data_IF_864052279932
#
_entry.id   IF_864052279932
#
_cell.length_a   1.000
_cell.length_b   1.000
_cell.length_c   1.000
_cell.angle_alpha   90.00
_cell.angle_beta   90.00
_cell.angle_gamma   90.00
#
_symmetry.space_group_name_H-M   'P 1'
#
loop_
_entity.id
_entity.type
_entity.pdbx_description
1 polymer ?
#
# COMPACT_ATOMS: atom_id res chain seq x y z
N UNK A 1 1.95 -10.02 -7.54
CA UNK A 1 1.13 -9.68 -8.18
C UNK A 1 0.39 -10.75 -8.65
N UNK A 2 -1.35 -10.04 -9.05
CA UNK A 2 -1.87 -11.00 -9.45
C UNK A 2 -1.41 -11.43 -11.19
N UNK A 3 -1.48 -12.76 -11.36
CA UNK A 3 -1.02 -13.45 -13.01
C UNK A 3 0.60 -13.58 -12.86
N UNK A 4 1.28 -13.86 -11.74
CA UNK A 4 2.43 -13.81 -11.77
C UNK A 4 3.24 -14.83 -10.58
N UNK A 5 2.23 -16.14 -10.19
CA UNK A 5 2.13 -16.77 -8.96
C UNK A 5 3.41 -17.73 -8.95
N UNK A 6 3.84 -18.26 -10.80
CA UNK A 6 4.47 -18.91 -10.67
C UNK A 6 6.05 -18.33 -9.87
N UNK A 7 6.51 -17.17 -10.26
CA UNK A 7 7.02 -16.55 -10.22
C UNK A 7 7.46 -16.09 -8.56
N UNK A 8 6.53 -16.73 -7.46
CA UNK A 8 6.30 -15.42 -6.52
C UNK A 8 7.36 -16.32 -5.41
N UNK A 9 8.28 -17.46 -5.21
CA UNK A 9 9.21 -17.63 -4.50
C UNK A 9 10.79 -17.05 -5.06
N UNK A 10 10.87 -16.70 -6.27
CA UNK A 10 12.00 -16.30 -6.48
C UNK A 10 11.86 -14.87 -6.57
N UNK A 11 10.49 -14.32 -6.29
CA UNK A 11 10.57 -12.84 -5.86
C UNK A 11 10.64 -12.88 -4.80
N UNK A 12 10.17 -13.56 -3.88
CA UNK A 12 10.66 -13.52 -2.18
C UNK A 12 11.99 -13.52 -1.82
N UNK A 13 12.53 -14.20 -2.45
CA UNK A 13 14.47 -14.26 -2.26
C UNK A 13 14.91 -12.91 -3.22
N UNK A 14 14.33 -12.59 -4.17
CA UNK A 14 14.98 -11.41 -4.47
C UNK A 14 14.83 -10.09 -3.92
N UNK A 15 13.37 -9.90 -3.51
CA UNK A 15 13.04 -8.65 -2.91
C UNK A 15 12.78 -8.78 -1.23
N UNK A 16 13.71 -9.38 -0.59
CA UNK A 16 13.87 -9.81 0.53
C UNK A 16 14.17 -8.42 1.47
N UNK A 17 15.22 -7.98 1.15
CA UNK A 17 16.10 -6.87 1.34
C UNK A 17 15.06 -5.22 1.19
N UNK A 18 13.74 -5.41 0.29
CA UNK A 18 13.17 -4.55 0.20
C UNK A 18 12.00 -4.19 1.06
N UNK A 19 12.15 -5.54 2.38
CA UNK A 19 10.83 -5.22 3.28
C UNK A 19 10.57 -3.92 3.71
N UNK A 20 9.37 -3.08 4.25
CA UNK A 20 9.35 -2.26 4.58
C UNK A 20 9.14 -2.14 6.50
N UNK A 21 9.91 -2.27 7.09
CA UNK A 21 10.14 -2.54 8.70
C UNK A 21 10.24 -0.91 9.20
N UNK A 22 9.71 -0.71 10.38
CA UNK A 22 10.35 0.06 11.54
C UNK A 22 11.51 0.85 11.53
N UNK A 23 12.33 0.22 10.86
CA UNK A 23 13.97 0.48 11.26
C UNK A 23 14.31 1.36 9.49
N UNK A 24 13.60 1.12 8.87
CA UNK A 24 13.46 1.51 7.50
C UNK A 24 12.47 2.83 7.42
N UNK A 25 11.74 2.90 8.12
CA UNK A 25 10.43 3.93 8.35
C UNK A 25 11.39 4.93 9.48
N UNK A 26 11.99 4.50 10.26
CA UNK A 26 12.81 5.79 11.26
C UNK A 26 13.78 6.08 10.57
N UNK A 27 14.31 5.85 9.39
CA UNK A 27 15.36 6.74 8.32
C UNK A 27 14.10 7.97 7.81
N UNK A 28 12.98 7.65 7.36
CA UNK A 28 11.95 8.29 6.66
C UNK A 28 12.03 9.66 7.19
N UNK A 29 11.38 11.19 6.74
CA UNK A 29 11.30 12.40 7.43
C UNK A 29 9.94 11.68 8.75
N UNK A 30 10.25 12.15 9.80
CA UNK A 30 9.58 12.37 11.23
C UNK A 30 7.91 12.25 11.22
N UNK A 31 7.33 12.94 10.16
CA UNK A 31 5.70 13.01 9.26
C UNK A 31 5.47 11.65 8.38
N UNK A 32 6.18 10.94 8.21
CA UNK A 32 6.26 10.11 7.04
C UNK A 32 4.84 8.99 7.35
N UNK A 33 4.09 8.83 6.29
CA UNK A 33 2.91 7.86 6.30
C UNK A 33 3.05 6.94 5.60
N UNK A 34 3.04 5.55 6.43
CA UNK A 34 2.82 4.31 5.55
C UNK A 34 1.30 3.87 4.65
N UNK A 35 1.60 3.91 3.66
CA UNK A 35 0.94 3.66 2.87
C UNK A 35 0.80 2.18 2.07
N UNK A 36 -0.16 1.24 1.55
CA UNK A 36 -0.42 0.21 1.09
C UNK A 36 -1.56 -0.40 0.41
N UNK A 37 -1.59 -0.11 -0.87
CA UNK A 37 -2.90 -0.54 -1.54
C UNK A 37 -4.03 -2.02 -1.66
N UNK A 38 -3.34 -2.92 -0.70
CA UNK A 38 -4.22 -3.99 -0.55
C UNK A 38 -4.09 -5.08 -1.31
N UNK A 39 -4.36 -6.25 -1.03
CA UNK A 39 -3.91 -7.17 0.31
C UNK A 39 -2.29 -6.79 0.47
N UNK A 40 -2.16 -7.27 1.74
CA UNK A 40 -0.87 -6.99 1.74
C UNK A 40 -0.29 -8.52 2.53
N UNK A 41 1.15 -9.23 2.02
CA UNK A 41 1.49 -10.33 3.15
C UNK A 41 2.17 -9.55 3.91
N UNK A 42 2.28 -9.68 5.20
CA UNK A 42 2.81 -9.32 6.33
C UNK A 42 3.75 -10.41 6.78
N UNK A 43 5.05 -9.89 6.51
CA UNK A 43 6.54 -9.97 6.40
C UNK A 43 6.93 -10.60 5.32
N UNK A 44 6.26 -10.22 4.04
CA UNK A 44 7.36 -10.11 2.58
C UNK A 44 7.58 -8.91 2.51
N UNK A 45 6.41 -8.09 2.01
CA UNK A 45 7.04 -6.31 1.05
C UNK A 45 6.69 -5.88 2.86
N UNK A 46 5.72 -5.89 3.94
CA UNK A 46 5.53 -5.04 5.04
C UNK A 46 6.00 -5.77 6.02
N UNK A 47 6.58 -5.46 7.02
CA UNK A 47 6.54 -6.28 8.37
C UNK A 47 4.80 -5.76 9.32
N UNK A 48 4.78 -7.11 9.88
CA UNK A 48 3.60 -6.70 10.58
C UNK A 48 3.53 -5.71 11.72
N UNK A 49 4.11 -5.21 12.16
CA UNK A 49 4.79 -3.65 12.83
C UNK A 49 4.18 -2.39 12.24
N UNK A 50 4.72 -2.59 10.84
CA UNK A 50 4.23 -1.08 9.95
C UNK A 50 3.05 -1.07 9.60
N UNK A 51 2.74 -2.30 9.36
CA UNK A 51 1.44 -2.82 8.84
C UNK A 51 0.21 -1.94 10.12
N UNK A 52 0.77 -2.10 11.29
CA UNK A 52 -0.35 -1.90 12.33
C UNK A 52 0.39 -0.82 13.35
N UNK A 53 1.01 0.07 12.78
CA UNK A 53 1.74 1.37 13.84
C UNK A 53 0.65 2.55 13.08
N UNK A 54 0.75 3.89 14.34
CA UNK A 54 0.23 4.69 14.14
C UNK A 54 0.05 5.67 12.77
N UNK A 55 1.11 5.40 12.72
CA UNK A 55 1.74 6.14 11.01
C UNK A 55 1.50 5.22 9.61
N UNK A 56 1.12 4.12 10.02
CA UNK A 56 0.01 3.43 9.04
C UNK A 56 -1.51 4.00 8.41
N UNK A 57 -1.76 4.49 7.34
CA UNK A 57 -3.08 4.88 7.13
C UNK A 57 -3.85 4.22 5.70
N UNK A 58 -2.96 2.76 5.88
CA UNK A 58 -3.42 1.85 4.71
C UNK A 58 -5.46 1.43 4.86
N UNK A 59 -6.05 2.18 6.18
CA UNK A 59 -7.26 1.75 5.88
C UNK A 59 -8.01 2.90 5.46
N UNK A 60 -7.59 4.30 5.67
CA UNK A 60 -8.02 5.61 5.27
C UNK A 60 -7.81 5.57 3.48
N UNK A 61 -6.45 4.71 3.13
CA UNK A 61 -6.42 4.74 1.96
C UNK A 61 -6.95 4.36 1.65
N UNK A 62 -7.68 2.70 1.70
CA UNK A 62 -8.64 1.67 1.27
C UNK A 62 -10.03 2.23 1.46
N UNK A 63 -10.12 3.12 2.24
CA UNK A 63 -11.41 4.07 2.46
C UNK A 63 -12.09 5.10 1.11
N UNK A 64 -10.97 5.83 1.15
CA UNK A 64 -11.02 6.72 0.03
C UNK A 64 -10.70 6.70 -1.55
N UNK A 65 -10.33 4.69 -1.72
CA UNK A 65 -10.73 5.11 -2.94
C UNK A 65 -12.52 4.84 -3.31
N UNK A 66 -13.57 4.91 -1.98
CA UNK A 66 -14.39 4.95 -2.27
C UNK A 66 -15.11 6.47 -3.02
N UNK A 67 -14.35 7.30 -2.14
CA UNK A 67 -14.58 8.67 -2.41
C UNK A 67 -14.42 9.41 -3.76
N UNK A 68 -12.64 8.87 -3.83
CA UNK A 68 -12.09 9.04 -5.33
C UNK A 68 -12.78 9.01 -6.40
N UNK A 69 -13.10 7.58 -6.20
CA UNK A 69 -14.20 6.83 -7.46
C UNK A 69 -15.59 7.68 -7.85
N UNK A 70 -16.32 7.61 -6.39
CA UNK A 70 -17.10 8.99 -6.52
C UNK A 70 -16.97 9.68 -7.44
N UNK A 71 -16.24 10.76 -6.76
CA UNK A 71 -15.64 12.16 -7.43
C UNK A 71 -15.17 11.92 -9.32
N UNK A 72 -14.56 10.79 -9.28
CA UNK A 72 -14.31 10.54 -11.08
C UNK A 72 -15.24 10.45 -11.85
N UNK A 73 -16.90 9.33 -11.23
CA UNK A 73 -17.75 8.83 -12.20
C UNK A 73 -18.77 10.34 -12.15
N UNK A 74 -18.54 11.67 -11.10
CA UNK A 74 -19.28 12.51 -11.49
C UNK A 74 -18.58 13.25 -12.58
N UNK A 75 -17.43 13.55 -12.20
CA UNK A 75 -16.35 13.97 -13.31
C UNK A 75 -16.63 13.59 -15.09
N UNK A 76 -16.73 12.17 -14.84
CA UNK A 76 -16.91 12.00 -16.07
C UNK A 76 -18.51 11.52 -16.56
N UNK A 77 -19.55 11.73 -15.99
CA UNK A 77 -20.92 11.66 -16.38
C UNK A 77 -21.24 12.93 -16.69
N UNK A 78 -21.09 13.76 -15.79
CA UNK A 78 -21.98 14.79 -15.40
C UNK A 78 -21.14 15.87 -15.85
N UNK A 79 -19.76 15.93 -17.36
CA UNK A 79 -19.75 17.43 -17.52
C UNK A 79 -20.08 17.80 -18.86
N UNK A 80 -21.20 18.56 -19.16
CA UNK A 80 -21.69 19.29 -20.44
C UNK A 80 -20.60 20.28 -20.86
N UNK A 81 -20.83 19.95 -21.93
CA UNK A 81 -20.34 20.63 -23.10
C UNK A 81 -20.42 22.37 -22.92
#
# INVERSE_FOLDING_TARGET
SMGQEEEQKEREVKFKDYQVTKELMDIANPDALFMHCLPAHRGEEVSAEVMDDLDSVVWDEAENRLHAQKALLEFLMCQED
#
